data_IF_311441639490
#
_entry.id   IF_311441639490
#
_cell.length_a   1.000
_cell.length_b   1.000
_cell.length_c   1.000
_cell.angle_alpha   90.00
_cell.angle_beta   90.00
_cell.angle_gamma   90.00
#
_symmetry.space_group_name_H-M   'P 1'
#
loop_
_entity.id
_entity.type
_entity.pdbx_description
1 polymer ?
#
# COMPACT_ATOMS: atom_id res chain seq x y z
N UNK A 1 -0.66 -14.20 0.50
CA UNK A 1 -2.12 -13.40 0.33
C UNK A 1 -2.09 -12.05 -0.43
N UNK A 2 -2.51 -11.14 -1.36
CA UNK A 2 -2.01 -9.77 -2.23
C UNK A 2 -3.64 -8.95 -2.03
N UNK A 3 -3.14 -7.68 -1.57
CA UNK A 3 -4.46 -6.46 -1.31
C UNK A 3 -4.01 -5.50 -1.71
N UNK A 4 -4.74 -4.84 -3.17
CA UNK A 4 -4.29 -3.70 -3.39
C UNK A 4 -5.24 -2.54 -2.90
N UNK A 5 -4.42 -1.46 -1.66
CA UNK A 5 -4.79 -0.48 -1.13
C UNK A 5 -5.18 0.94 -2.55
N UNK A 6 -6.43 1.37 -3.05
CA UNK A 6 -6.62 2.23 -3.54
C UNK A 6 -6.56 3.67 -2.31
N UNK A 7 -5.90 4.55 -2.74
CA UNK A 7 -6.36 5.27 -1.73
C UNK A 7 -6.10 7.18 -2.81
N UNK A 8 -5.47 7.11 -4.01
CA UNK A 8 -5.70 8.05 -4.36
C UNK A 8 -4.44 9.04 -4.43
N UNK A 9 -4.02 9.26 -5.33
CA UNK A 9 -2.92 10.39 -5.41
C UNK A 9 -2.72 11.73 -4.44
N UNK A 10 -3.58 12.30 -4.86
CA UNK A 10 -3.59 14.05 -3.30
C UNK A 10 -2.84 14.47 -3.04
N UNK A 11 -2.72 15.18 -2.56
CA UNK A 11 -1.01 15.41 -1.31
C UNK A 11 -0.37 14.02 -1.20
N UNK A 12 -0.65 13.31 -0.78
CA UNK A 12 -0.38 11.89 -0.23
C UNK A 12 -0.74 11.90 1.23
N UNK A 13 -1.61 12.71 2.05
CA UNK A 13 -1.77 12.62 3.04
C UNK A 13 -2.35 10.87 3.46
N UNK A 14 -3.42 10.08 2.43
CA UNK A 14 -3.66 8.87 3.27
C UNK A 14 -2.69 7.41 2.74
N UNK A 15 -1.86 8.24 1.50
CA UNK A 15 -0.27 7.06 1.31
C UNK A 15 0.53 6.95 2.25
N UNK A 16 1.06 8.29 3.24
CA UNK A 16 1.60 8.56 4.57
C UNK A 16 1.06 7.26 5.74
N UNK A 17 -0.26 7.82 5.76
CA UNK A 17 -1.40 6.97 6.79
C UNK A 17 -1.33 5.55 6.69
N UNK A 18 -1.56 5.28 5.26
CA UNK A 18 -1.71 3.63 4.82
C UNK A 18 -0.23 3.23 5.07
N UNK A 19 0.71 4.07 4.73
CA UNK A 19 2.79 2.86 4.87
C UNK A 19 3.11 3.08 6.27
N UNK A 20 2.08 4.03 7.11
CA UNK A 20 2.38 4.06 8.48
C UNK A 20 1.58 2.61 9.06
N UNK A 21 0.16 2.20 9.09
CA UNK A 21 -0.13 1.46 9.71
C UNK A 21 0.26 0.14 8.93
N UNK A 22 0.69 0.26 7.42
CA UNK A 22 1.53 -1.26 7.58
C UNK A 22 2.44 -1.98 7.87
N UNK A 23 3.50 -1.05 7.96
CA UNK A 23 4.46 -0.97 8.61
C UNK A 23 4.62 -1.37 10.09
N UNK A 24 3.55 -1.59 10.93
CA UNK A 24 2.99 -1.94 12.47
C UNK A 24 2.75 -2.90 12.07
N UNK A 25 2.24 -3.41 11.20
CA UNK A 25 1.16 -4.82 11.06
C UNK A 25 1.92 -6.22 11.06
N UNK A 26 2.09 -7.50 11.97
CA UNK A 26 3.19 -8.19 11.85
C UNK A 26 2.47 -9.45 10.69
N UNK A 27 1.55 -9.19 9.71
CA UNK A 27 1.09 -10.02 9.37
C UNK A 27 1.47 -9.52 7.39
N UNK A 28 2.07 -8.66 7.22
CA UNK A 28 2.68 -7.85 6.47
C UNK A 28 3.94 -8.16 6.13
N UNK A 29 3.95 -8.87 4.64
CA UNK A 29 5.35 -9.34 4.21
C UNK A 29 5.98 -8.21 3.74
N UNK A 30 5.35 -7.31 3.00
CA UNK A 30 5.90 -6.32 2.20
C UNK A 30 4.56 -5.49 1.44
N UNK A 31 5.09 -4.30 1.81
CA UNK A 31 4.19 -3.42 0.71
C UNK A 31 4.90 -2.11 -0.18
N UNK A 32 4.66 -1.31 -0.87
CA UNK A 32 5.12 -0.54 -1.49
C UNK A 32 3.84 -0.23 -2.84
N UNK A 33 4.45 1.19 -3.69
CA UNK A 33 3.50 1.24 -4.44
C UNK A 33 3.16 0.65 -5.52
N UNK A 34 1.70 0.74 -6.18
CA UNK A 34 1.55 -0.07 -7.56
C UNK A 34 2.19 0.10 -8.64
N UNK A 35 2.34 -0.52 -9.37
CA UNK A 35 2.95 -0.43 -10.69
C UNK A 35 1.89 0.83 -11.57
N UNK A 36 2.63 1.43 -12.43
CA UNK A 36 2.04 2.70 -12.84
C UNK A 36 0.02 1.86 -13.59
N UNK A 37 0.28 0.72 -14.36
CA UNK A 37 -0.63 0.00 -14.88
C UNK A 37 -1.85 -0.14 -13.72
N UNK A 38 -1.83 -0.33 -12.62
CA UNK A 38 -2.43 -0.63 -11.54
C UNK A 38 -2.42 1.10 -10.32
N UNK A 39 -2.56 1.79 -10.72
CA UNK A 39 -2.73 2.88 -9.60
C UNK A 39 -1.04 3.99 -9.81
N UNK A 40 -0.05 3.22 -9.68
CA UNK A 40 1.32 3.97 -9.66
C UNK A 40 1.22 4.53 -7.86
N UNK A 41 1.85 5.70 -7.35
CA UNK A 41 1.61 6.70 -5.95
C UNK A 41 0.07 6.56 -5.69
N UNK A 42 -1.06 6.14 -6.67
CA UNK A 42 -2.30 6.39 -5.79
C UNK A 42 -2.94 5.07 -5.46
N UNK A 43 -1.94 3.70 -5.23
CA UNK A 43 -2.12 2.69 -4.65
C UNK A 43 -0.91 2.12 -3.65
N UNK A 44 -1.33 1.43 -2.65
CA UNK A 44 -0.07 0.51 -2.09
C UNK A 44 -0.29 -1.19 -2.56
N UNK A 45 0.30 -1.81 -3.27
CA UNK A 45 0.34 -3.25 -2.70
C UNK A 45 1.22 -3.75 -1.53
N UNK A 46 -0.22 -4.83 -1.20
CA UNK A 46 0.26 -5.08 0.22
C UNK A 46 0.66 -6.96 -0.06
N UNK A 47 1.46 -7.09 0.08
CA UNK A 47 1.91 -8.88 0.42
C UNK A 47 1.95 -8.98 1.88
N UNK A 48 0.90 -10.23 2.30
CA UNK A 48 0.86 -10.96 3.61
C UNK A 48 2.07 -12.65 3.62
N UNK A 49 2.06 -12.56 4.92
CA UNK A 49 2.77 -13.81 4.83
C UNK A 49 1.22 -14.76 5.02
N UNK A 50 1.99 -15.86 4.92
CA UNK A 50 1.17 -17.09 4.58
C UNK A 50 0.34 -17.29 6.27
#
# INVERSE_FOLDING_TARGET
KEVRIVHGHGKGILRAAVAEVLRENKLVKSAGPAPPHQGGAGATVVIFKD
#
